data_IF_697976414738
#
_entry.id   IF_697976414738
#
_cell.length_a   1.000
_cell.length_b   1.000
_cell.length_c   1.000
_cell.angle_alpha   90.00
_cell.angle_beta   90.00
_cell.angle_gamma   90.00
#
_symmetry.space_group_name_H-M   'P 1'
#
loop_
_entity.id
_entity.type
_entity.pdbx_description
1 polymer ?
#
# COMPACT_ATOMS: atom_id res chain seq x y z
N UNK A 1 25.37 41.01 3.66
CA UNK A 1 24.72 39.97 4.79
C UNK A 1 23.73 38.92 4.30
N UNK A 2 24.97 37.62 3.95
CA UNK A 2 24.53 36.24 3.79
C UNK A 2 23.27 35.87 2.96
N UNK A 3 23.90 35.80 1.45
CA UNK A 3 22.92 34.73 0.87
C UNK A 3 21.99 33.64 1.43
N UNK A 4 21.09 33.45 0.35
CA UNK A 4 19.88 32.73 0.29
C UNK A 4 19.95 31.36 0.54
N UNK A 5 18.81 30.20 1.03
CA UNK A 5 18.56 29.43 0.16
C UNK A 5 16.99 29.30 0.14
N UNK A 6 16.21 29.83 -0.87
CA UNK A 6 14.51 29.18 -1.14
C UNK A 6 14.25 28.06 -1.51
N UNK A 7 15.17 26.64 -1.03
CA UNK A 7 15.60 25.60 -1.46
C UNK A 7 14.53 24.40 -0.82
N UNK A 8 14.73 24.94 0.60
CA UNK A 8 14.25 23.63 1.97
C UNK A 8 12.77 23.33 1.68
N UNK A 9 12.02 24.11 0.59
CA UNK A 9 10.10 23.79 1.38
C UNK A 9 10.07 22.43 0.70
N UNK A 10 10.61 21.99 -0.82
CA UNK A 10 10.29 20.98 -1.28
C UNK A 10 10.79 19.67 -0.54
N UNK A 11 12.27 19.82 0.06
CA UNK A 11 12.53 18.63 0.33
C UNK A 11 12.02 17.71 1.91
N UNK A 12 11.10 18.94 2.65
CA UNK A 12 10.29 18.58 4.06
C UNK A 12 9.37 18.25 3.97
N UNK A 13 8.47 18.38 2.49
CA UNK A 13 7.08 17.75 2.02
C UNK A 13 7.04 16.21 1.92
N UNK A 14 8.88 16.15 1.19
CA UNK A 14 8.67 14.53 0.59
C UNK A 14 8.55 13.68 2.40
N UNK A 15 9.62 13.95 2.89
CA UNK A 15 9.84 13.87 4.53
C UNK A 15 8.20 13.65 5.60
N UNK A 16 7.40 14.69 5.47
CA UNK A 16 6.23 14.58 5.75
C UNK A 16 5.09 13.93 5.31
N UNK A 17 5.49 13.24 4.26
CA UNK A 17 4.73 12.20 3.26
C UNK A 17 4.67 11.05 3.73
N UNK A 18 6.18 10.92 3.49
CA UNK A 18 6.63 9.42 3.97
C UNK A 18 6.13 9.08 5.58
N UNK A 19 6.30 10.15 6.45
CA UNK A 19 5.97 9.97 7.45
C UNK A 19 4.76 9.89 8.22
N UNK A 20 3.68 10.76 7.43
CA UNK A 20 2.37 10.77 7.63
C UNK A 20 1.66 9.35 6.74
N UNK A 21 2.17 8.76 6.01
CA UNK A 21 2.04 6.96 5.55
C UNK A 21 2.54 6.29 6.56
N UNK A 22 3.52 6.37 6.85
CA UNK A 22 3.71 5.42 7.87
C UNK A 22 2.82 5.19 9.19
N UNK A 23 2.30 6.47 9.39
CA UNK A 23 1.36 6.23 10.90
C UNK A 23 0.45 6.26 10.48
N UNK A 24 -0.36 6.24 9.50
CA UNK A 24 -1.91 5.86 8.57
C UNK A 24 -1.63 4.28 8.24
N UNK A 25 -0.47 3.67 8.36
CA UNK A 25 -0.32 2.48 8.24
C UNK A 25 -0.24 1.79 9.80
N UNK A 26 0.62 2.26 10.40
CA UNK A 26 0.52 1.63 12.18
C UNK A 26 -0.50 2.01 12.72
N UNK A 27 -1.93 2.94 12.61
CA UNK A 27 -3.26 3.39 13.20
C UNK A 27 -4.08 2.10 12.55
N UNK A 28 -4.09 1.46 11.04
CA UNK A 28 -4.45 0.97 10.27
C UNK A 28 -4.20 -0.53 10.65
N UNK A 29 -2.50 -0.99 11.25
CA UNK A 29 -2.61 -2.17 11.70
C UNK A 29 -2.65 -2.24 13.46
N UNK A 30 -2.88 -1.43 14.16
CA UNK A 30 -3.75 -0.96 15.74
C UNK A 30 -5.40 -1.81 15.21
N UNK A 31 -5.95 -0.78 14.56
CA UNK A 31 -7.17 -1.15 14.24
C UNK A 31 -7.45 -2.49 14.02
N UNK A 32 -6.98 -3.39 12.96
CA UNK A 32 -6.92 -4.80 12.61
C UNK A 32 -6.89 -5.66 13.65
N UNK A 33 -5.65 -5.07 14.64
CA UNK A 33 -5.30 -6.21 15.77
C UNK A 33 -5.97 -6.26 17.06
N UNK A 34 -6.98 -4.77 17.24
CA UNK A 34 -8.20 -4.41 18.02
C UNK A 34 -9.04 -4.91 17.67
N UNK A 35 -9.70 -5.26 16.53
CA UNK A 35 -11.12 -5.67 15.75
C UNK A 35 -11.10 -6.97 14.97
N UNK A 36 -10.39 -7.31 14.62
CA UNK A 36 -9.69 -7.88 13.42
C UNK A 36 -11.14 -8.21 12.03
N UNK A 37 -11.65 -6.95 11.75
CA UNK A 37 -13.03 -6.88 11.23
C UNK A 37 -12.76 -6.68 9.45
N UNK A 38 -13.36 -7.28 8.67
CA UNK A 38 -13.07 -7.08 7.25
C UNK A 38 -12.77 -5.62 6.86
N UNK A 39 -13.00 -4.50 7.28
CA UNK A 39 -13.63 -3.44 7.20
C UNK A 39 -11.73 -2.77 7.37
N UNK A 40 -11.39 -2.84 8.75
CA UNK A 40 -10.23 -2.89 9.42
C UNK A 40 -9.19 -3.33 8.62
N UNK A 41 -9.06 -4.55 7.64
CA UNK A 41 -8.09 -5.24 6.93
C UNK A 41 -8.09 -4.39 5.53
N UNK A 42 -9.52 -4.03 4.91
CA UNK A 42 -9.25 -3.38 4.25
C UNK A 42 -8.78 -1.52 4.00
N UNK A 43 -8.92 -0.96 5.29
CA UNK A 43 -8.03 0.23 5.70
C UNK A 43 -6.93 -0.28 5.76
N UNK A 44 -6.72 -1.15 6.25
CA UNK A 44 -4.86 -1.74 6.40
C UNK A 44 -4.23 -1.36 4.90
N UNK A 45 -4.99 -2.57 3.90
CA UNK A 45 -4.66 -2.69 2.44
C UNK A 45 -4.56 -0.86 2.02
N UNK A 46 -5.33 0.03 2.18
CA UNK A 46 -5.04 1.27 1.63
C UNK A 46 -3.90 1.63 2.11
N UNK A 47 -3.60 2.17 3.40
CA UNK A 47 -2.42 2.42 4.39
C UNK A 47 -1.28 1.79 3.45
N UNK A 48 -1.11 0.82 3.10
CA UNK A 48 -0.29 0.00 2.58
C UNK A 48 -0.13 0.53 1.23
N UNK A 49 -0.75 0.74 0.66
CA UNK A 49 -1.23 1.41 -1.07
C UNK A 49 -0.33 3.04 -1.06
N UNK A 50 -1.26 3.45 0.23
CA UNK A 50 -0.50 5.10 0.27
C UNK A 50 0.96 5.02 0.55
N UNK A 51 1.26 4.09 1.44
CA UNK A 51 2.75 4.28 1.80
C UNK A 51 3.35 4.28 0.49
N UNK A 52 3.09 2.88 -0.02
CA UNK A 52 3.67 2.20 -1.44
C UNK A 52 3.78 3.81 -2.40
N UNK A 53 2.66 4.36 -2.63
CA UNK A 53 2.98 5.76 -3.76
C UNK A 53 3.67 6.76 -3.70
N UNK A 54 3.62 6.80 -2.12
CA UNK A 54 5.09 8.01 -1.55
C UNK A 54 6.45 7.82 -1.70
N UNK A 55 6.32 5.98 -1.95
CA UNK A 55 7.71 5.92 -2.32
C UNK A 55 8.38 5.17 -0.88
N UNK A 56 7.70 4.68 0.44
CA UNK A 56 7.73 3.84 1.40
C UNK A 56 8.10 2.57 0.83
N UNK A 57 9.63 2.26 1.58
CA UNK A 57 10.36 0.47 0.76
C UNK A 57 9.64 -0.26 1.82
N UNK A 58 9.41 -1.43 1.15
CA UNK A 58 8.35 -2.60 1.81
C UNK A 58 9.26 -3.09 2.79
N UNK A 59 10.16 -2.74 2.95
CA UNK A 59 11.50 -2.98 4.60
C UNK A 59 10.36 -2.33 5.86
N UNK A 60 10.19 -1.07 5.48
CA UNK A 60 9.67 -0.54 6.61
C UNK A 60 7.96 -0.58 7.11
N UNK A 61 7.48 -0.97 5.51
CA UNK A 61 6.25 -1.45 5.42
C UNK A 61 5.82 -2.96 6.61
N UNK A 62 7.07 -3.66 6.19
CA UNK A 62 6.70 -4.70 6.70
C UNK A 62 7.42 -4.78 8.26
N UNK A 63 8.44 -3.90 8.87
CA UNK A 63 8.59 -3.74 9.96
C UNK A 63 7.32 -3.52 10.87
N UNK A 64 6.86 -2.05 10.06
CA UNK A 64 5.39 -1.60 10.95
C UNK A 64 4.27 -2.39 11.02
N UNK A 65 4.06 -3.82 9.98
CA UNK A 65 3.13 -4.83 9.61
C UNK A 65 3.59 -5.93 10.64
N UNK A 66 4.69 -5.97 11.58
CA UNK A 66 5.23 -7.03 12.12
C UNK A 66 5.70 -8.38 11.39
N UNK A 67 5.78 -8.44 9.74
CA UNK A 67 5.86 -9.31 9.44
C UNK A 67 6.90 -8.75 8.42
N UNK A 68 7.90 -10.23 8.19
CA UNK A 68 8.54 -10.29 6.92
C UNK A 68 8.45 -9.32 5.64
N UNK A 69 9.34 -8.32 5.16
CA UNK A 69 9.29 -7.12 3.92
C UNK A 69 9.16 -8.47 2.56
N UNK A 70 9.42 -9.53 2.89
CA UNK A 70 9.18 -10.37 1.47
C UNK A 70 7.43 -11.46 1.73
N UNK A 71 6.85 -11.39 2.73
CA UNK A 71 5.95 -11.85 3.03
C UNK A 71 4.82 -10.67 2.77
N UNK A 72 5.25 -9.66 3.42
CA UNK A 72 4.35 -8.40 2.77
C UNK A 72 3.97 -8.04 1.32
N UNK A 73 5.73 -8.09 1.11
CA UNK A 73 5.66 -8.23 -0.41
C UNK A 73 4.51 -8.85 -1.36
N UNK A 74 4.71 -10.18 -1.04
CA UNK A 74 3.90 -11.04 -1.64
C UNK A 74 2.62 -11.18 -1.59
N UNK A 75 2.20 -10.79 -0.10
CA UNK A 75 0.92 -10.22 0.51
C UNK A 75 -0.46 -9.29 -0.66
N UNK A 76 0.70 -7.76 -0.59
CA UNK A 76 -0.06 -6.78 -1.41
C UNK A 76 0.72 -6.35 -2.65
N UNK A 77 1.51 -7.14 -2.90
CA UNK A 77 1.78 -6.83 -4.41
C UNK A 77 0.92 -8.80 -5.68
N UNK A 78 0.28 -9.30 -4.84
CA UNK A 78 -0.76 -10.16 -5.43
C UNK A 78 -1.64 -10.18 -5.26
N UNK A 79 -2.21 -8.56 -6.02
CA UNK A 79 -3.16 -8.28 -6.54
C UNK A 79 -3.34 -8.38 -8.14
N UNK A 80 -3.13 -9.15 -9.31
CA UNK A 80 -3.76 -9.01 -9.90
C UNK A 80 -5.30 -9.17 -9.81
N UNK A 81 -6.07 -8.20 -10.16
CA UNK A 81 -7.66 -8.39 -9.76
C UNK A 81 -7.58 -9.43 -10.24
N UNK A 82 -8.96 -10.54 -9.53
CA UNK A 82 -9.20 -11.88 -9.32
C UNK A 82 -9.44 -11.65 -11.33
N UNK A 83 -9.04 -12.51 -11.92
CA UNK A 83 -9.75 -12.76 -13.28
C UNK A 83 -10.51 -12.55 -13.57
N UNK A 84 -11.22 -11.16 -13.68
CA UNK A 84 -12.28 -10.91 -14.81
C UNK A 84 -11.88 -10.87 -16.04
N UNK A 85 -10.99 -11.73 -16.43
CA UNK A 85 -10.34 -12.20 -18.06
C UNK A 85 -10.29 -13.32 -18.20
N UNK A 86 -11.53 -14.58 -17.55
CA UNK A 86 -11.26 -15.36 -17.93
C UNK A 86 -13.26 -15.91 -18.37
N UNK A 87 -13.45 -14.86 -18.86
CA UNK A 87 -14.84 -15.28 -19.76
C UNK A 87 -14.84 -14.53 -20.48
N UNK A 88 -13.83 -14.95 -21.51
CA UNK A 88 -13.43 -14.82 -23.07
C UNK A 88 -14.65 -16.35 -23.40
N UNK A 89 -15.35 -16.00 -23.81
CA UNK A 89 -16.55 -16.44 -24.76
C UNK A 89 -15.96 -17.94 -25.64
N UNK A 90 -16.12 -18.56 -24.77
CA UNK A 90 -16.62 -20.07 -25.81
C UNK A 90 -17.95 -20.69 -25.50
N UNK A 91 -18.69 -19.40 -26.55
CA UNK A 91 -19.92 -20.31 -27.34
C UNK A 91 -18.92 -20.74 -28.67
N UNK A 92 -19.20 -21.95 -28.67
CA UNK A 92 -19.00 -22.98 -29.52
C UNK A 92 -19.70 -22.83 -30.43
N UNK A 93 -19.34 -22.04 -31.68
CA UNK A 93 -19.74 -22.07 -32.50
C UNK A 93 -19.68 -23.68 -33.29
N UNK A 94 -20.49 -24.61 -33.32
CA UNK A 94 -21.06 -25.93 -33.17
C UNK A 94 -22.54 -25.89 -33.93
N UNK A 95 -22.99 -26.05 -35.27
CA UNK A 95 -23.41 -27.63 -35.81
C UNK A 95 -24.70 -27.60 -35.28
N UNK A 96 -26.48 -27.59 -35.89
CA UNK A 96 -25.79 -28.14 -37.74
C UNK A 96 -27.24 -26.96 -37.89
#
# INVERSE_FOLDING_TARGET
>A
MNTAPRKSKLRNRWTTDHDTAVQQLAAAVQQVRESDTPAAQEQLRSAVDAARQVGVGWTRIGDTLGIASGNAYQRYRMRPRPSQARQSSYTGHDGE
#
